data_IF_193023569266
#
_entry.id   IF_193023569266
#
_cell.length_a   1.000
_cell.length_b   1.000
_cell.length_c   1.000
_cell.angle_alpha   90.00
_cell.angle_beta   90.00
_cell.angle_gamma   90.00
#
_symmetry.space_group_name_H-M   'P 1'
#
loop_
_entity.id
_entity.type
_entity.pdbx_description
1 polymer ?
#
# COMPACT_ATOMS: atom_id res chain seq x y z
N UNK A 1 12.08 -6.97 11.06
CA UNK A 1 11.81 -6.13 10.32
C UNK A 1 10.12 -6.32 9.37
N UNK A 2 9.77 -5.28 9.40
CA UNK A 2 8.32 -5.06 8.63
C UNK A 2 8.86 -4.69 7.43
N UNK A 3 7.78 -5.49 6.34
CA UNK A 3 7.85 -4.85 5.30
C UNK A 3 6.79 -5.12 4.47
N UNK A 4 6.06 -3.49 4.13
CA UNK A 4 4.55 -3.18 3.67
C UNK A 4 4.63 -3.47 2.25
N UNK A 5 3.54 -3.82 1.86
CA UNK A 5 3.56 -4.18 0.49
C UNK A 5 2.68 -2.62 0.29
N UNK A 6 2.39 -2.58 -1.33
CA UNK A 6 1.58 -1.24 -1.98
C UNK A 6 0.37 -1.62 -0.99
N UNK A 7 0.41 -0.44 -0.36
CA UNK A 7 -0.51 0.33 0.97
C UNK A 7 -1.77 1.13 0.43
N UNK A 8 -3.13 0.83 0.10
CA UNK A 8 -3.86 1.99 -0.37
C UNK A 8 -4.94 1.95 0.37
N UNK A 9 -6.14 3.28 0.90
CA UNK A 9 -6.89 3.58 1.52
C UNK A 9 -7.73 4.89 1.56
N UNK A 10 -8.11 5.21 2.52
CA UNK A 10 -8.23 6.54 3.06
C UNK A 10 -7.68 7.42 3.70
N UNK A 11 -7.15 8.79 3.09
CA UNK A 11 -6.16 9.35 3.55
C UNK A 11 -4.89 9.46 3.10
N UNK A 12 -4.61 9.01 2.11
CA UNK A 12 -3.48 8.73 1.22
C UNK A 12 -3.26 10.43 1.05
N UNK A 13 -1.81 10.26 0.92
CA UNK A 13 -1.59 11.80 0.28
C UNK A 13 -1.96 11.73 -1.16
N UNK A 14 -1.59 12.79 -1.91
CA UNK A 14 -1.93 13.74 -3.01
C UNK A 14 -1.42 14.73 -3.53
N UNK A 15 0.03 14.58 -3.46
CA UNK A 15 1.29 15.06 -3.68
C UNK A 15 1.83 14.28 -5.20
N UNK A 16 3.23 14.98 -5.79
CA UNK A 16 3.68 14.64 -6.36
C UNK A 16 4.38 13.03 -6.53
N UNK A 17 4.75 12.65 -5.38
CA UNK A 17 5.36 11.28 -4.81
C UNK A 17 4.05 10.55 -4.48
N UNK A 18 2.71 10.88 -4.41
CA UNK A 18 1.88 10.32 -4.00
C UNK A 18 2.25 8.60 -5.05
N UNK A 19 1.27 7.71 -3.88
CA UNK A 19 0.73 6.12 -4.74
C UNK A 19 0.32 6.25 -5.89
N UNK A 20 0.22 5.41 -6.75
CA UNK A 20 -0.38 5.33 -8.21
C UNK A 20 -2.02 5.10 -7.81
N UNK A 21 -2.43 4.52 -6.74
CA UNK A 21 -3.69 4.41 -6.62
C UNK A 21 -4.04 5.75 -5.97
N UNK A 22 -3.68 6.79 -5.34
CA UNK A 22 -3.97 8.12 -5.40
C UNK A 22 -4.47 8.85 -6.37
N UNK A 23 -2.98 8.63 -7.47
CA UNK A 23 -3.40 9.74 -8.82
C UNK A 23 -4.46 9.11 -9.45
N UNK A 24 -5.16 7.65 -9.67
CA UNK A 24 -5.65 7.29 -10.27
C UNK A 24 -6.86 7.50 -9.73
N UNK A 25 -7.24 7.48 -8.35
CA UNK A 25 -9.06 7.91 -7.83
C UNK A 25 -8.75 9.45 -7.75
N UNK A 26 -7.88 10.11 -7.86
CA UNK A 26 -8.12 11.41 -8.25
C UNK A 26 -8.31 11.97 -9.72
N UNK A 27 -7.88 11.39 -10.46
CA UNK A 27 -7.93 11.80 -11.73
C UNK A 27 -9.77 11.58 -12.03
N UNK A 28 -10.01 10.16 -11.73
CA UNK A 28 -11.48 9.55 -11.98
C UNK A 28 -12.28 10.22 -11.07
N UNK A 29 -11.87 11.27 -10.12
CA UNK A 29 -13.38 12.38 -9.34
C UNK A 29 -13.19 13.26 -9.46
N UNK A 30 -12.21 14.10 -10.32
CA UNK A 30 -11.84 15.09 -11.38
C UNK A 30 -12.99 15.04 -12.73
N UNK A 31 -12.94 14.01 -13.20
CA UNK A 31 -13.55 13.80 -14.22
C UNK A 31 -12.80 14.13 -15.58
N UNK A 32 -11.75 14.77 -15.95
CA UNK A 32 -11.45 15.62 -17.10
C UNK A 32 -10.57 14.85 -17.55
N UNK A 33 -10.15 14.10 -17.28
CA UNK A 33 -8.80 13.21 -17.22
C UNK A 33 -9.01 11.66 -16.98
N UNK A 34 -7.57 10.56 -17.83
CA UNK A 34 -7.58 8.89 -17.81
C UNK A 34 -6.46 9.03 -16.80
N UNK A 35 -6.47 8.08 -15.86
CA UNK A 35 -5.58 7.26 -15.67
C UNK A 35 -4.20 7.22 -16.41
N UNK A 36 -3.10 7.47 -16.24
CA UNK A 36 -2.27 7.27 -17.03
C UNK A 36 -1.23 6.19 -16.39
N UNK A 37 -1.12 4.79 -17.42
CA UNK A 37 -0.68 3.52 -16.95
C UNK A 37 0.82 3.65 -17.83
N UNK A 38 1.67 3.42 -17.10
CA UNK A 38 3.78 3.34 -17.60
C UNK A 38 3.58 2.19 -17.67
N UNK A 39 3.66 2.11 -19.52
CA UNK A 39 3.73 0.50 -19.94
C UNK A 39 2.42 -0.11 -20.40
N UNK A 40 2.70 -1.34 -20.26
CA UNK A 40 1.61 -2.21 -21.42
C UNK A 40 0.09 -2.55 -20.35
N UNK A 41 0.04 -2.05 -18.52
CA UNK A 41 -1.41 -2.75 -18.05
C UNK A 41 -1.16 -3.87 -17.79
N UNK A 42 -0.15 -4.69 -17.77
CA UNK A 42 0.10 -6.54 -17.68
C UNK A 42 0.85 -6.57 -16.47
N UNK A 43 1.42 -5.11 -15.53
CA UNK A 43 2.26 -5.24 -14.17
C UNK A 43 1.29 -5.81 -13.33
N UNK A 44 2.11 -6.43 -12.44
CA UNK A 44 0.87 -7.09 -10.78
C UNK A 44 1.73 -6.07 -10.08
N UNK A 45 0.68 -5.98 -8.74
CA UNK A 45 0.99 -5.33 -8.01
C UNK A 45 0.61 -6.24 -6.58
N UNK A 46 0.91 -6.71 -5.24
CA UNK A 46 0.29 -6.46 -4.27
C UNK A 46 -0.53 -5.93 -3.26
N UNK A 47 -1.54 -5.29 -3.30
CA UNK A 47 -2.27 -4.43 -2.62
C UNK A 47 -2.75 -4.86 -1.20
N UNK A 48 -2.82 -3.45 -0.12
CA UNK A 48 -3.21 -4.14 1.34
C UNK A 48 -3.86 -3.08 1.46
N UNK A 49 -4.96 -2.70 2.20
CA UNK A 49 -6.03 -1.88 2.47
C UNK A 49 -5.08 -1.45 3.83
N UNK A 50 -5.25 -0.17 3.87
CA UNK A 50 -4.62 0.31 5.07
C UNK A 50 -4.97 0.03 6.77
N UNK A 51 -6.25 0.01 6.92
CA UNK A 51 -6.43 -0.81 7.79
C UNK A 51 -5.65 -1.91 7.87
N UNK A 52 -5.75 -2.79 7.35
CA UNK A 52 -5.26 -4.14 7.27
C UNK A 52 -3.75 -4.59 7.29
N UNK A 53 -2.98 -2.77 6.62
CA UNK A 53 -1.53 -2.48 7.24
C UNK A 53 -1.11 -2.56 8.31
N UNK A 54 -2.01 -1.64 8.60
CA UNK A 54 -2.20 -1.07 10.35
C UNK A 54 -2.18 -2.38 11.23
N UNK A 55 -2.79 -3.23 10.83
CA UNK A 55 -3.32 -4.84 11.79
C UNK A 55 -1.89 -5.38 11.88
N UNK A 56 -1.52 -5.39 10.60
CA UNK A 56 -0.55 -6.75 10.81
C UNK A 56 0.85 -5.53 11.25
N UNK A 57 0.87 -4.69 11.54
CA UNK A 57 2.14 -3.89 12.08
C UNK A 57 1.63 -3.96 13.20
N UNK A 58 0.39 -3.94 13.53
CA UNK A 58 0.68 -3.61 15.40
C UNK A 58 0.33 -4.72 15.66
N UNK A 59 0.11 -6.29 15.40
CA UNK A 59 0.03 -7.85 15.32
C UNK A 59 1.38 -7.78 15.44
N UNK A 60 2.63 -7.45 14.26
CA UNK A 60 3.40 -7.90 14.42
C UNK A 60 4.82 -7.33 16.09
N UNK A 61 3.64 -6.45 16.15
CA UNK A 61 4.84 -5.79 17.31
C UNK A 61 4.30 -6.68 18.52
N UNK A 62 2.92 -6.92 18.68
CA UNK A 62 2.47 -7.50 20.26
C UNK A 62 2.65 -8.86 20.31
N UNK A 63 3.02 -9.63 19.21
CA UNK A 63 3.22 -10.71 19.15
C UNK A 63 5.13 -11.01 18.84
N UNK A 64 5.50 -9.89 19.03
CA UNK A 64 7.04 -10.15 18.81
C UNK A 64 8.27 -11.31 19.58
N UNK A 65 7.49 -11.70 20.67
CA UNK A 65 7.38 -12.88 21.79
C UNK A 65 7.83 -14.03 21.05
N UNK A 66 7.04 -14.32 19.87
CA UNK A 66 7.09 -15.64 19.10
C UNK A 66 8.27 -15.92 18.12
N UNK A 67 8.33 -14.46 17.83
CA UNK A 67 9.71 -14.18 16.71
C UNK A 67 10.96 -14.82 17.01
N UNK A 68 11.80 -15.23 16.20
CA UNK A 68 13.01 -15.92 16.60
C UNK A 68 14.78 -15.13 15.93
N UNK A 69 15.30 -14.71 16.35
CA UNK A 69 16.41 -14.00 15.81
C UNK A 69 16.06 -12.87 14.78
N UNK A 70 16.53 -12.40 13.82
CA UNK A 70 16.38 -11.72 13.09
C UNK A 70 15.02 -11.77 12.06
N UNK A 71 14.08 -11.63 12.53
CA UNK A 71 12.28 -12.11 11.80
C UNK A 71 12.09 -11.19 10.88
N UNK A 72 11.65 -11.51 9.64
CA UNK A 72 11.56 -11.09 8.68
C UNK A 72 9.65 -10.75 8.49
N UNK A 73 8.87 -9.84 8.22
CA UNK A 73 7.33 -10.40 8.37
C UNK A 73 7.13 -9.19 7.11
N UNK A 74 6.30 -9.81 6.05
CA UNK A 74 5.83 -9.28 5.05
C UNK A 74 4.33 -8.78 5.28
N UNK A 75 3.79 -7.83 5.05
CA UNK A 75 2.23 -7.29 5.30
C UNK A 75 1.77 -6.92 3.80
N UNK A 76 1.15 -7.90 3.42
CA UNK A 76 0.69 -7.95 2.22
C UNK A 76 -1.13 -8.66 2.81
#
# INVERSE_FOLDING_TARGET
IVRPFNTYGRYMQEHKYAAVMAKFVQVLIKGDNKPVIYGDGNQTRDWTYVTEAAKGIMRSYEERHKLVGSSIINIC
#
